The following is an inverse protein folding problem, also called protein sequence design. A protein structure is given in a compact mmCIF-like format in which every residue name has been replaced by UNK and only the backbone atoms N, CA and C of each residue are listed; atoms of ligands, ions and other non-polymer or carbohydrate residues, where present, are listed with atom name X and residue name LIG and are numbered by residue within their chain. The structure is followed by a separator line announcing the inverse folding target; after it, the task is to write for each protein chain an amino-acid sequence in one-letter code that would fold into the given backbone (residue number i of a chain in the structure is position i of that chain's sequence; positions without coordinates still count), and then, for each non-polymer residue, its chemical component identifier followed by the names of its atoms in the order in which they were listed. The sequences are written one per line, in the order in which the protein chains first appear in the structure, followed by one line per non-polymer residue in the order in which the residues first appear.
data_IF_726819761601
#
_entry.id   IF_726819761601
#
_cell.length_a   1.000
_cell.length_b   1.000
_cell.length_c   1.000
_cell.angle_alpha   90.00
_cell.angle_beta   90.00
_cell.angle_gamma   90.00
#
_symmetry.space_group_name_H-M   'P 1'
#
loop_
_entity.id
_entity.type
_entity.pdbx_description
1 polymer ?
#
# COMPACT_ATOMS: atom_id res chain seq x y z
N UNK A 1 0.86 3.09 15.86
CA UNK A 1 0.14 4.78 15.94
C UNK A 1 0.38 5.29 14.25
N UNK A 2 -1.27 5.34 14.02
CA UNK A 2 -1.69 6.24 12.76
C UNK A 2 -1.55 7.70 13.07
N UNK A 3 -0.86 8.46 13.12
CA UNK A 3 -0.85 9.79 13.08
C UNK A 3 -0.62 10.79 12.06
N UNK A 4 -1.37 11.25 11.88
CA UNK A 4 -1.14 12.99 11.12
C UNK A 4 -0.74 12.64 9.35
N UNK A 5 -1.85 12.50 8.82
CA UNK A 5 -1.64 12.88 6.90
C UNK A 5 -1.38 14.51 7.14
N UNK A 6 -0.33 14.75 6.83
CA UNK A 6 -0.09 16.43 6.63
C UNK A 6 -0.42 17.70 6.91
N UNK A 7 -1.30 16.93 8.21
CA UNK A 7 -2.09 18.01 8.88
C UNK A 7 -4.05 17.42 9.11
N UNK A 8 -4.04 16.37 8.25
CA UNK A 8 -5.86 15.82 8.67
C UNK A 8 -4.77 14.75 9.69
N UNK A 9 -6.47 14.75 10.52
CA UNK A 9 -5.92 13.95 11.24
C UNK A 9 -7.15 12.61 10.97
N UNK A 10 -6.54 11.52 11.07
CA UNK A 10 -7.27 10.40 11.14
C UNK A 10 -7.93 9.07 11.86
N UNK A 11 -9.30 9.48 12.47
CA UNK A 11 -9.99 8.80 13.39
C UNK A 11 -10.69 7.35 12.61
N UNK A 12 -10.33 6.43 13.61
CA UNK A 12 -11.08 5.08 13.34
C UNK A 12 -12.34 5.40 13.69
N UNK A 13 -13.43 5.38 12.77
CA UNK A 13 -15.15 5.64 13.07
C UNK A 13 -15.71 4.73 13.23
N UNK A 14 -15.20 3.53 12.65
CA UNK A 14 -16.04 1.99 12.96
C UNK A 14 -15.16 0.81 12.08
N UNK A 15 -15.36 -0.19 12.87
CA UNK A 15 -14.73 -1.43 11.87
C UNK A 15 -15.52 -2.63 12.51
N UNK A 16 -16.38 -2.97 11.49
CA UNK A 16 -17.20 -4.05 11.47
C UNK A 16 -16.36 -5.21 11.52
N UNK A 17 -16.00 -6.46 12.10
CA UNK A 17 -16.30 -7.69 11.70
C UNK A 17 -17.20 -8.20 11.01
N UNK A 18 -16.52 -9.25 9.99
CA UNK A 18 -17.17 -9.75 8.70
C UNK A 18 -18.33 -10.85 9.62
N UNK A 19 -19.39 -10.76 10.26
CA UNK A 19 -20.54 -11.43 10.97
C UNK A 19 -20.97 -12.64 9.55
N UNK A 20 -21.05 -13.72 9.39
CA UNK A 20 -21.32 -14.47 8.84
C UNK A 20 -23.07 -14.53 9.18
N UNK A 21 -23.36 -13.30 9.11
CA UNK A 21 -25.16 -13.72 9.08
C UNK A 21 -25.78 -13.71 7.88
N UNK A 22 -26.98 -14.53 8.08
CA UNK A 22 -27.68 -14.98 6.85
C UNK A 22 -28.30 -13.93 5.91
N UNK A 23 -28.17 -12.67 6.63
CA UNK A 23 -28.50 -11.12 5.97
C UNK A 23 -27.47 -10.45 5.55
N UNK A 24 -26.23 -10.58 6.02
CA UNK A 24 -24.78 -9.90 6.20
C UNK A 24 -24.52 -9.90 4.51
N UNK A 25 -25.23 -8.69 3.45
CA UNK A 25 -24.34 -8.36 2.27
C UNK A 25 -23.67 -7.86 2.55
N UNK A 26 -22.74 -8.80 2.10
CA UNK A 26 -20.99 -7.97 1.47
C UNK A 26 -20.76 -7.16 0.35
N UNK A 27 -21.56 -6.96 0.08
CA UNK A 27 -22.04 -5.84 -1.15
C UNK A 27 -21.75 -4.60 -1.11
N UNK A 28 -21.38 -3.25 -2.28
CA UNK A 28 -20.96 -2.17 -2.00
C UNK A 28 -22.58 -1.55 -1.40
N UNK A 29 -23.93 -1.71 -1.67
CA UNK A 29 -25.03 -1.31 -1.30
C UNK A 29 -24.66 -1.50 0.78
N UNK A 30 -24.74 -2.51 0.73
CA UNK A 30 -24.90 -2.89 2.18
C UNK A 30 -23.53 -2.27 2.99
N UNK A 31 -22.74 -2.56 2.84
CA UNK A 31 -20.87 -1.32 2.79
C UNK A 31 -21.84 0.40 2.81
N UNK A 32 -22.39 1.01 1.71
CA UNK A 32 -23.01 1.67 2.10
C UNK A 32 -24.02 2.20 3.19
N UNK A 33 -24.95 1.36 3.84
CA UNK A 33 -25.99 1.23 4.45
C UNK A 33 -25.05 1.31 5.87
N UNK A 34 -23.97 0.70 5.92
CA UNK A 34 -23.40 0.42 7.02
C UNK A 34 -23.08 1.61 7.23
N UNK A 35 -22.39 2.79 6.37
CA UNK A 35 -21.24 4.22 6.95
C UNK A 35 -22.47 4.92 6.78
N UNK A 36 -23.86 4.42 6.26
CA UNK A 36 -25.09 5.41 6.63
C UNK A 36 -25.60 5.70 8.13
N UNK A 37 -25.18 4.68 8.27
CA UNK A 37 -25.82 4.20 9.72
C UNK A 37 -24.86 4.73 10.42
N UNK A 38 -23.68 4.68 10.86
CA UNK A 38 -22.34 4.94 11.59
C UNK A 38 -22.39 6.91 11.80
N UNK A 39 -21.98 7.54 10.28
CA UNK A 39 -21.44 8.68 10.06
C UNK A 39 -23.00 9.46 11.66
N UNK A 40 -23.76 9.19 11.59
CA UNK A 40 -24.40 10.23 12.30
C UNK A 40 -23.93 10.00 13.63
N UNK A 41 -23.37 9.08 14.00
CA UNK A 41 -22.64 9.05 15.50
C UNK A 41 -21.71 10.13 15.85
N UNK A 42 -21.34 10.65 14.76
CA UNK A 42 -20.21 11.46 14.69
C UNK A 42 -20.59 13.12 13.84
N UNK A 43 -21.97 12.95 14.18
CA UNK A 43 -22.66 14.33 13.48
C UNK A 43 -21.88 14.69 11.65
N UNK A 44 -21.56 13.38 11.39
CA UNK A 44 -21.85 13.21 9.80
C UNK A 44 -22.99 12.72 8.98
N UNK A 45 -22.89 13.06 7.74
CA UNK A 45 -23.51 12.45 6.65
C UNK A 45 -22.76 12.22 5.47
N UNK A 46 -23.33 11.02 4.48
CA UNK A 46 -22.39 10.78 3.60
C UNK A 46 -22.14 11.74 2.56
N UNK A 47 -23.01 12.94 2.54
CA UNK A 47 -22.89 13.93 2.10
C UNK A 47 -21.88 14.95 2.55
N UNK A 48 -20.79 14.77 3.21
CA UNK A 48 -20.00 15.44 3.53
C UNK A 48 -18.65 14.73 3.39
N UNK A 49 -18.94 13.41 2.49
CA UNK A 49 -17.64 12.44 1.70
C UNK A 49 -17.14 13.12 0.45
N UNK A 50 -15.85 13.66 0.56
CA UNK A 50 -15.10 14.22 -0.83
C UNK A 50 -14.79 13.18 -1.68
N UNK A 51 -14.58 11.74 -1.53
CA UNK A 51 -13.70 11.04 -2.14
C UNK A 51 -13.12 9.49 -1.29
N UNK A 52 -13.19 8.65 -2.11
CA UNK A 52 -12.96 7.60 -1.05
C UNK A 52 -11.58 6.85 -1.56
N UNK A 53 -10.78 6.06 -0.79
CA UNK A 53 -9.64 5.63 -0.79
C UNK A 53 -9.66 4.47 -0.04
N UNK A 54 -9.44 3.31 -1.43
CA UNK A 54 -9.23 1.76 -1.24
C UNK A 54 -8.14 1.12 -2.25
N UNK A 55 -8.74 -0.22 -1.81
CA UNK A 55 -8.39 -1.30 -3.09
C UNK A 55 -8.79 -0.91 -4.27
N UNK A 56 -8.80 -1.36 -5.59
CA UNK A 56 -9.01 -1.05 -6.76
C UNK A 56 -9.92 -1.90 -7.02
N UNK A 57 -10.59 -2.63 -6.12
CA UNK A 57 -11.87 -3.93 -5.47
C UNK A 57 -13.10 -3.80 -6.37
N UNK A 58 -13.68 -4.38 -7.41
CA UNK A 58 -15.04 -4.23 -7.55
C UNK A 58 -15.77 -3.41 -6.92
N UNK A 59 -16.01 -3.97 -5.34
CA UNK A 59 -16.58 -3.36 -4.22
C UNK A 59 -16.59 -1.85 -4.03
N UNK A 60 -15.35 -1.40 -3.93
CA UNK A 60 -14.51 -0.21 -3.66
C UNK A 60 -15.46 0.82 -5.28
N UNK A 61 -14.91 0.31 -6.37
CA UNK A 61 -15.13 0.86 -7.44
C UNK A 61 -17.07 1.10 -7.54
N UNK A 62 -17.94 0.09 -7.12
CA UNK A 62 -19.12 0.49 -6.66
C UNK A 62 -19.49 1.18 -6.02
N UNK A 63 -19.26 0.83 -5.47
CA UNK A 63 -19.37 1.63 -3.42
C UNK A 63 -18.87 3.37 -3.70
N UNK A 64 -17.84 4.04 -4.74
CA UNK A 64 -17.64 4.86 -4.91
C UNK A 64 -18.69 5.19 -6.56
N UNK A 65 -19.70 4.37 -7.16
CA UNK A 65 -20.39 4.79 -8.16
C UNK A 65 -21.66 5.20 -7.65
N UNK A 66 -22.22 4.46 -6.09
CA UNK A 66 -23.19 4.68 -5.39
C UNK A 66 -23.06 5.70 -4.39
N UNK A 67 -22.20 6.41 -4.10
CA UNK A 67 -21.78 7.33 -3.65
C UNK A 67 -21.73 8.61 -4.24
N UNK A 68 -21.74 8.68 -5.87
CA UNK A 68 -21.09 9.69 -7.26
C UNK A 68 -19.97 10.34 -6.68
N UNK A 69 -18.83 10.09 -5.53
CA UNK A 69 -17.65 10.42 -5.16
C UNK A 69 -16.32 9.66 -5.46
N UNK A 70 -15.39 10.28 -5.92
CA UNK A 70 -14.05 10.01 -6.82
C UNK A 70 -13.54 8.52 -6.07
N UNK A 71 -13.10 8.09 -6.73
CA UNK A 71 -12.37 6.74 -5.30
C UNK A 71 -10.48 7.10 -6.12
N UNK A 72 -9.85 6.88 -5.12
CA UNK A 72 -8.59 6.84 -5.17
C UNK A 72 -8.13 5.71 -5.17
N UNK A 73 -7.54 4.99 -6.31
CA UNK A 73 -6.88 3.41 -6.22
C UNK A 73 -5.52 3.58 -5.28
N UNK A 74 -5.75 2.44 -4.96
CA UNK A 74 -4.58 2.46 -3.97
C UNK A 74 -3.39 2.02 -4.63
N UNK A 75 -2.29 2.96 -5.06
CA UNK A 75 -1.00 2.72 -5.75
C UNK A 75 0.12 1.53 -5.35
N UNK A 76 -0.30 1.15 -3.80
CA UNK A 76 0.29 -0.39 -3.60
C UNK A 76 -0.20 -1.35 -3.99
N UNK A 77 -1.31 -1.34 -3.84
CA UNK A 77 -2.31 -2.57 -5.03
C UNK A 77 -2.03 -2.50 -6.45
N UNK A 78 -2.10 -1.63 -6.69
CA UNK A 78 -1.29 -0.98 -8.31
C UNK A 78 -0.43 -2.29 -8.49
N UNK A 79 0.80 -1.42 -8.36
CA UNK A 79 2.07 -2.03 -7.61
C UNK A 79 1.91 -3.63 -7.63
N UNK A 80 1.45 -4.30 -6.23
CA UNK A 80 1.34 -5.28 -6.73
C UNK A 80 0.67 -6.30 -7.40
N UNK A 81 0.55 -5.87 -8.48
CA UNK A 81 -0.58 -6.44 -9.15
C UNK A 81 0.66 -6.09 -10.69
N UNK A 82 1.11 -4.98 -10.66
CA UNK A 82 2.07 -5.30 -11.95
C UNK A 82 3.29 -5.96 -11.64
N UNK A 83 3.35 -6.03 -9.91
CA UNK A 83 5.09 -7.14 -10.20
C UNK A 83 4.30 -8.48 -10.26
N UNK A 84 3.38 -8.73 -10.16
CA UNK A 84 2.54 -10.39 -10.02
C UNK A 84 2.70 -10.66 -11.17
N UNK A 85 2.48 -9.78 -12.47
CA UNK A 85 1.87 -10.15 -13.95
C UNK A 85 3.41 -10.37 -14.62
N UNK A 86 4.38 -9.61 -14.06
CA UNK A 86 5.49 -9.68 -14.20
C UNK A 86 6.43 -10.77 -13.74
N UNK A 87 5.73 -11.10 -12.74
CA UNK A 87 6.73 -12.44 -12.10
C UNK A 87 6.33 -13.64 -12.41
N UNK A 88 5.25 -13.45 -13.18
CA UNK A 88 4.63 -15.13 -14.12
C UNK A 88 5.23 -15.61 -14.82
N UNK A 89 6.38 -15.06 -15.73
CA UNK A 89 7.02 -15.41 -16.53
C UNK A 89 8.29 -16.27 -16.04
N UNK A 90 8.36 -16.13 -15.24
CA UNK A 90 9.89 -16.53 -14.11
C UNK A 90 9.09 -17.69 -13.05
N UNK A 91 8.23 -17.76 -12.92
CA UNK A 91 7.52 -18.64 -11.40
C UNK A 91 7.93 -19.76 -11.79
N UNK A 92 8.34 -20.49 -12.45
CA UNK A 92 9.15 -22.28 -12.52
C UNK A 92 10.52 -21.64 -11.87
N UNK A 93 11.42 -20.49 -12.42
CA UNK A 93 12.78 -20.61 -11.80
C UNK A 93 12.45 -20.16 -10.10
N UNK A 94 11.32 -19.28 -10.23
CA UNK A 94 11.40 -19.21 -8.77
C UNK A 94 10.70 -20.26 -7.77
N UNK A 95 9.82 -20.93 -8.24
CA UNK A 95 9.37 -22.34 -7.53
C UNK A 95 10.94 -23.00 -7.25
N UNK A 96 12.14 -23.77 -8.75
CA UNK A 96 12.85 -24.18 -8.37
C UNK A 96 13.55 -23.95 -7.00
N UNK A 97 13.94 -22.42 -6.73
CA UNK A 97 14.94 -21.62 -5.35
C UNK A 97 13.94 -21.85 -4.07
N UNK A 98 12.29 -21.73 -4.62
CA UNK A 98 11.42 -22.10 -3.15
C UNK A 98 12.00 -23.75 -3.19
N UNK A 99 12.25 -24.54 -3.57
CA UNK A 99 12.56 -26.29 -3.72
C UNK A 99 13.58 -26.67 -3.22
N UNK A 100 14.48 -25.07 -3.25
CA UNK A 100 16.07 -26.06 -2.71
C UNK A 100 15.73 -25.19 -1.25
N UNK A 101 15.01 -24.01 -0.82
CA UNK A 101 15.07 -23.37 0.39
C UNK A 101 14.22 -24.32 1.29
N UNK A 102 13.27 -24.59 0.44
CA UNK A 102 12.75 -26.13 1.54
C UNK A 102 13.92 -26.98 2.17
N UNK A 103 14.62 -27.36 1.25
CA UNK A 103 15.53 -28.44 1.57
C UNK A 103 16.95 -27.53 2.91
N UNK A 104 17.15 -26.46 2.17
CA UNK A 104 18.07 -25.98 3.17
C UNK A 104 17.37 -25.52 4.36
N UNK A 105 16.38 -25.65 5.03
CA UNK A 105 15.26 -25.48 5.91
C UNK A 105 14.88 -26.74 6.83
N UNK A 106 15.75 -27.58 6.05
CA UNK A 106 15.42 -28.98 6.95
C UNK A 106 16.69 -28.93 8.50
N UNK A 107 16.18 -30.25 8.76
CA UNK A 107 17.17 -30.15 10.27
C UNK A 107 18.82 -30.13 9.63
N UNK A 108 18.98 -31.52 9.13
CA UNK A 108 20.33 -31.74 8.64
C UNK A 108 20.66 -30.62 7.71
N UNK A 109 20.28 -29.85 7.16
CA UNK A 109 20.79 -29.09 5.90
C UNK A 109 21.00 -28.08 6.61
N UNK A 110 20.10 -27.37 7.26
CA UNK A 110 19.80 -26.48 8.48
C UNK A 110 21.14 -26.63 8.87
N UNK A 111 21.24 -27.43 9.49
CA UNK A 111 23.24 -27.74 10.52
C UNK A 111 24.25 -27.47 9.85
N UNK A 112 24.20 -28.08 8.18
CA UNK A 112 25.09 -27.76 7.43
C UNK A 112 25.91 -26.80 6.77
N UNK A 113 24.71 -25.93 7.11
CA UNK A 113 24.78 -24.35 6.28
C UNK A 113 25.06 -23.38 7.86
N UNK A 114 25.02 -23.78 8.52
CA UNK A 114 25.24 -23.20 9.93
C UNK A 114 26.45 -23.38 10.37
N UNK A 115 27.03 -24.75 9.96
CA UNK A 115 28.75 -24.21 10.24
C UNK A 115 29.21 -23.79 9.43
N UNK A 116 28.95 -23.23 8.07
CA UNK A 116 29.93 -22.33 6.84
C UNK A 116 28.78 -20.64 7.22
N UNK A 117 27.69 -20.18 7.48
CA UNK A 117 27.31 -18.90 7.36
C UNK A 117 26.02 -18.70 8.52
N UNK A 118 26.16 -17.86 9.00
CA UNK A 118 25.24 -17.40 10.18
C UNK A 118 23.92 -17.19 9.58
N UNK A 119 23.59 -17.53 8.12
CA UNK A 119 22.28 -16.78 7.80
C UNK A 119 21.78 -18.30 7.54
N UNK A 120 19.88 -17.89 6.98
CA UNK A 120 19.04 -19.16 7.58
C UNK A 120 18.31 -18.85 6.25
N UNK A 121 18.06 -19.90 5.56
CA UNK A 121 16.96 -20.09 4.43
C UNK A 121 15.33 -19.60 4.48
N UNK A 122 15.35 -18.68 4.00
CA UNK A 122 13.75 -18.01 3.98
C UNK A 122 12.97 -18.69 2.98
N UNK A 123 11.59 -18.97 3.69
CA UNK A 123 10.82 -19.21 2.37
C UNK A 123 9.30 -18.07 1.94
N UNK A 124 9.19 -18.25 0.78
CA UNK A 124 8.27 -17.30 -0.27
C UNK A 124 7.05 -17.71 0.71
N UNK A 125 6.09 -16.76 0.87
CA UNK A 125 4.58 -16.73 0.62
C UNK A 125 3.58 -16.28 -0.62
N UNK A 126 3.05 -17.25 -0.92
CA UNK A 126 2.62 -16.90 -2.56
C UNK A 126 1.68 -15.78 -3.06
N UNK A 127 1.03 -15.55 -2.23
CA UNK A 127 0.36 -14.42 -2.34
C UNK A 127 1.25 -13.03 -1.68
N UNK A 128 2.33 -12.82 -1.64
CA UNK A 128 3.33 -11.58 -1.36
C UNK A 128 4.40 -11.78 -2.02
N UNK A 129 4.40 -11.36 -2.75
CA UNK A 129 5.96 -10.71 -3.38
C UNK A 129 6.97 -10.42 -3.09
N UNK A 130 7.31 -9.40 -2.00
CA UNK A 130 7.95 -8.98 -1.04
C UNK A 130 8.54 -10.66 -0.62
N UNK A 131 7.92 -11.19 -0.30
CA UNK A 131 8.32 -12.53 0.22
C UNK A 131 9.52 -13.53 -1.14
N UNK A 132 8.89 -13.20 -2.11
CA UNK A 132 9.62 -13.88 -3.49
C UNK A 132 10.72 -13.05 -3.38
N UNK A 133 11.08 -11.61 -3.28
CA UNK A 133 12.31 -10.92 -3.15
C UNK A 133 13.05 -10.95 -2.38
N UNK A 134 12.45 -11.09 -1.17
CA UNK A 134 13.84 -11.81 0.52
C UNK A 134 14.01 -13.29 -0.11
N UNK A 135 13.44 -13.83 -0.27
CA UNK A 135 13.74 -14.93 -0.73
C UNK A 135 15.02 -15.57 -1.56
N UNK A 136 14.94 -14.62 -3.10
CA UNK A 136 15.60 -14.53 -3.81
C UNK A 136 17.18 -13.85 -3.36
N UNK A 137 16.75 -12.53 -2.55
CA UNK A 137 17.81 -11.82 -1.81
C UNK A 137 18.06 -12.57 -1.26
N UNK A 138 18.21 -13.96 -0.43
CA UNK A 138 18.96 -14.85 0.71
C UNK A 138 19.53 -15.77 0.11
N UNK A 139 18.68 -16.15 -1.17
CA UNK A 139 19.42 -17.27 -1.91
C UNK A 139 20.83 -17.14 -2.63
N UNK A 140 20.88 -15.78 -3.30
CA UNK A 140 22.05 -15.10 -3.73
C UNK A 140 23.21 -15.39 -2.77
N UNK A 141 22.91 -14.83 -1.32
CA UNK A 141 23.93 -14.87 -0.34
C UNK A 141 23.65 -15.95 0.04
N UNK A 142 23.20 -16.80 0.40
CA UNK A 142 23.94 -18.15 0.92
C UNK A 142 24.29 -19.26 -0.38
N UNK A 143 24.13 -19.11 -1.64
CA UNK A 143 24.66 -19.69 -2.50
C UNK A 143 25.53 -20.39 -2.70
N UNK A 144 26.78 -19.66 -2.27
CA UNK A 144 28.48 -20.01 -1.92
C UNK A 144 28.76 -20.95 -1.03
N UNK A 145 27.65 -20.90 0.18
CA UNK A 145 27.97 -21.68 1.28
C UNK A 145 27.56 -23.03 0.94
N UNK A 146 26.56 -23.31 0.09
CA UNK A 146 25.62 -25.06 -0.36
C UNK A 146 27.02 -25.48 -1.13
N UNK A 147 27.36 -26.47 -0.57
CA UNK A 147 28.30 -27.74 -0.61
C UNK A 147 28.05 -28.30 -1.95
N UNK A 148 28.81 -28.36 -3.02
CA UNK A 148 28.69 -28.92 -4.53
C UNK A 148 28.70 -30.24 -4.31
N UNK A 149 29.10 -31.04 -3.09
CA UNK A 149 29.33 -32.20 -3.00
C UNK A 149 28.56 -33.11 -2.36
N UNK A 150 27.06 -31.72 -2.04
CA UNK A 150 26.05 -32.62 -1.39
C UNK A 150 24.83 -33.34 -2.12
N UNK A 151 24.83 -34.64 -2.33
CA UNK A 151 23.95 -35.64 -3.02
C UNK A 151 22.67 -35.61 -3.15
N UNK A 152 22.64 -34.99 -1.45
CA UNK A 152 20.92 -34.60 -1.03
C UNK A 152 21.09 -33.15 -1.81
N UNK A 153 21.54 -32.74 -2.14
CA UNK A 153 21.36 -31.32 -2.89
C UNK A 153 21.82 -31.01 -4.32
N UNK A 154 21.82 -32.26 -5.05
CA UNK A 154 22.32 -32.19 -5.98
C UNK A 154 21.69 -31.97 -7.68
N UNK A 155 20.21 -32.04 -7.32
CA UNK A 155 19.32 -31.73 -8.27
C UNK A 155 18.16 -30.58 -8.16
N UNK A 156 18.56 -30.24 -7.05
CA UNK A 156 17.88 -28.35 -6.54
C UNK A 156 18.47 -26.83 -6.99
N UNK A 157 19.49 -27.12 -7.35
CA UNK A 157 20.25 -26.17 -7.93
C UNK A 157 19.71 -25.55 -9.35
N UNK A 158 19.22 -24.23 -9.34
CA UNK A 158 18.75 -23.73 -10.73
C UNK A 158 20.17 -23.94 -11.48
N UNK A 159 19.46 -24.09 -13.11
CA UNK A 159 20.06 -24.19 -13.83
C UNK A 159 21.15 -23.04 -14.39
N UNK A 160 22.08 -23.31 -14.94
CA UNK A 160 23.20 -21.84 -15.41
C UNK A 160 22.13 -20.65 -15.89
N UNK A 161 21.63 -21.04 -16.94
CA UNK A 161 20.15 -20.16 -17.46
C UNK A 161 19.42 -19.47 -16.39
N UNK A 162 18.68 -20.68 -15.53
CA UNK A 162 17.72 -19.68 -14.42
C UNK A 162 18.51 -18.95 -13.52
N UNK A 163 19.49 -19.44 -13.22
CA UNK A 163 20.04 -18.27 -11.98
C UNK A 163 20.46 -16.71 -12.82
N UNK A 164 21.14 -16.68 -14.33
CA UNK A 164 21.45 -15.59 -14.98
C UNK A 164 19.81 -14.99 -14.86
N UNK A 165 18.92 -15.63 -15.57
CA UNK A 165 17.38 -15.15 -15.08
C UNK A 165 16.95 -14.24 -14.15
N UNK A 166 17.27 -15.28 -12.99
CA UNK A 166 16.65 -14.72 -11.34
C UNK A 166 17.60 -13.42 -11.03
N UNK A 167 19.13 -13.43 -11.46
CA UNK A 167 19.63 -12.50 -10.92
C UNK A 167 19.22 -11.15 -11.71
N UNK A 168 18.81 -11.28 -12.91
CA UNK A 168 18.00 -10.17 -13.51
C UNK A 168 16.95 -9.23 -13.32
N UNK A 169 16.14 -10.77 -12.91
CA UNK A 169 15.31 -10.85 -12.17
C UNK A 169 15.32 -9.70 -10.37
N UNK A 170 16.19 -10.12 -10.10
CA UNK A 170 16.37 -9.91 -8.37
C UNK A 170 16.49 -8.32 -8.06
N UNK A 171 17.90 -7.82 -9.63
CA UNK A 171 18.14 -6.27 -9.76
C UNK A 171 16.81 -5.58 -10.09
N UNK A 172 15.74 -6.01 -11.18
CA UNK A 172 14.34 -5.23 -11.12
C UNK A 172 13.80 -5.20 -10.11
N UNK A 173 13.40 -5.77 -9.22
CA UNK A 173 12.77 -6.41 -7.81
C UNK A 173 13.28 -5.34 -6.89
N UNK A 174 14.85 -5.09 -6.41
CA UNK A 174 15.23 -4.09 -6.08
C UNK A 174 14.93 -3.21 -6.33
N UNK A 175 14.47 -2.29 -7.41
CA UNK A 175 14.10 -1.32 -7.63
C UNK A 175 12.39 -0.68 -7.33
N UNK A 176 11.74 -2.07 -7.60
CA UNK A 176 10.88 -1.91 -6.81
C UNK A 176 10.16 -2.13 -5.73
N UNK A 177 11.33 -2.63 -4.47
CA UNK A 177 10.88 -2.95 -3.35
C UNK A 177 11.25 -1.18 -2.92
N UNK A 178 12.15 -0.47 -3.77
CA UNK A 178 12.75 0.79 -2.97
C UNK A 178 11.79 1.99 -3.08
N UNK A 179 10.66 1.62 -4.31
CA UNK A 179 9.46 2.27 -4.54
C UNK A 179 8.42 1.89 -3.35
N UNK A 180 7.95 1.06 -3.60
CA UNK A 180 7.10 -0.45 -2.31
C UNK A 180 7.29 0.17 -1.00
N UNK A 181 8.38 0.18 -0.35
CA UNK A 181 8.66 1.24 0.94
C UNK A 181 8.12 2.41 1.07
N UNK A 182 8.32 3.23 0.48
CA UNK A 182 8.56 4.43 -0.45
C UNK A 182 6.29 4.79 -0.28
N UNK A 183 5.97 4.24 -0.87
CA UNK A 183 4.51 4.20 -0.85
C UNK A 183 3.92 3.48 0.32
N UNK A 184 4.74 2.92 1.24
CA UNK A 184 4.13 2.76 2.64
C UNK A 184 4.99 4.14 3.06
N UNK A 185 5.58 4.89 3.01
CA UNK A 185 5.62 6.08 4.39
C UNK A 185 4.29 7.30 4.30
N UNK A 186 4.36 7.57 5.67
CA UNK A 186 3.59 8.78 6.33
C UNK A 186 3.45 9.36 4.84
N UNK A 187 2.68 10.62 4.71
CA UNK A 187 2.78 11.48 4.26
C UNK A 187 3.20 11.67 2.62
N UNK A 188 2.49 10.73 2.08
CA UNK A 188 2.89 10.30 0.71
C UNK A 188 1.67 11.58 -0.18
N UNK A 189 1.74 12.40 -1.43
CA UNK A 189 1.10 12.81 -2.06
C UNK A 189 0.32 11.88 -3.40
N UNK A 190 -0.56 12.52 -3.66
CA UNK A 190 -0.74 11.85 -5.34
C UNK A 190 0.17 12.03 -6.39
N UNK A 191 0.32 13.37 -6.02
CA UNK A 191 1.75 13.96 -7.45
C UNK A 191 3.11 12.88 -7.03
N UNK A 192 3.69 12.63 -5.23
CA UNK A 192 4.87 11.56 -5.34
C UNK A 192 4.68 10.52 -5.75
N UNK A 193 3.42 9.76 -5.73
CA UNK A 193 2.90 7.99 -6.25
C UNK A 193 3.18 8.50 -7.88
N UNK A 194 2.71 9.31 -8.45
CA UNK A 194 2.39 9.31 -9.70
C UNK A 194 3.80 9.54 -10.32
N UNK A 195 4.79 10.36 -9.17
CA UNK A 195 6.37 10.11 -9.66
C UNK A 195 7.03 9.22 -9.64
N UNK A 196 6.70 8.72 -8.60
CA UNK A 196 7.18 6.98 -8.46
C UNK A 196 6.85 5.85 -9.33
N UNK A 197 6.30 6.03 -9.59
CA UNK A 197 5.06 5.25 -11.38
C UNK A 197 5.77 5.72 -12.31
N UNK A 198 5.56 7.08 -13.00
CA UNK A 198 6.23 7.30 -13.76
C UNK A 198 7.76 7.19 -14.09
N UNK A 199 8.66 7.19 -13.23
CA UNK A 199 9.98 6.32 -13.50
C UNK A 199 9.97 5.45 -13.00
N UNK A 200 9.45 4.42 -12.78
CA UNK A 200 9.32 2.81 -12.66
C UNK A 200 8.69 2.54 -14.56
N UNK A 201 7.84 3.35 -14.45
CA UNK A 201 7.75 2.99 -15.94
C UNK A 201 8.56 3.24 -17.05
N UNK A 202 9.50 3.96 -16.88
CA UNK A 202 10.97 4.54 -18.01
C UNK A 202 11.36 3.27 -17.63
N UNK A 203 11.71 3.16 -16.73
CA UNK A 203 12.59 1.53 -16.76
C UNK A 203 12.34 0.15 -17.38
N UNK A 204 11.10 -0.16 -16.89
CA UNK A 204 9.74 -1.53 -17.15
C UNK A 204 8.54 -0.93 -17.70
N UNK A 205 8.62 -0.60 -19.35
CA UNK A 205 6.89 -0.09 -19.36
C UNK A 205 6.12 -1.15 -19.60
N UNK A 206 5.89 -2.15 -19.18
CA UNK A 206 5.13 -3.65 -19.01
C UNK A 206 4.30 -3.35 -17.57
N UNK A 207 4.62 -2.38 -16.62
CA UNK A 207 4.15 -1.71 -15.43
C UNK A 207 3.02 -0.93 -15.98
N UNK A 208 2.79 0.02 -16.88
CA UNK A 208 1.77 0.49 -17.51
C UNK A 208 0.26 -0.29 -17.43
N UNK A 209 0.25 -1.25 -18.03
CA UNK A 209 -0.75 -1.75 -17.84
C UNK A 209 -1.72 -1.88 -16.18
N UNK A 210 -0.95 -1.50 -15.17
CA UNK A 210 -1.81 -1.32 -14.09
C UNK A 210 -1.13 -0.22 -13.40
N UNK A 211 0.01 0.68 -13.65
CA UNK A 211 0.09 1.99 -12.76
C UNK A 211 0.38 2.96 -13.68
N UNK A 212 0.21 3.12 -14.83
CA UNK A 212 -0.43 4.26 -15.67
C UNK A 212 -1.55 5.04 -15.20
N UNK A 213 -1.32 6.37 -15.73
CA UNK A 213 -2.08 7.56 -15.36
C UNK A 213 -4.12 7.12 -16.09
N UNK A 214 -3.79 6.28 -17.17
CA UNK A 214 -5.26 5.81 -17.89
C UNK A 214 -5.45 4.34 -18.07
N UNK A 215 -4.48 3.05 -17.08
CA UNK A 215 -4.66 2.08 -16.94
C UNK A 215 -6.19 2.01 -16.52
N UNK A 216 -6.52 1.10 -17.31
CA UNK A 216 -8.07 -0.09 -16.69
C UNK A 216 -8.64 -0.25 -15.63
N UNK A 217 -7.51 0.24 -14.67
CA UNK A 217 -7.45 -0.06 -13.51
C UNK A 217 -8.09 1.04 -12.47
N UNK A 218 -7.69 2.26 -13.01
CA UNK A 218 -7.95 3.51 -12.22
C UNK A 218 -9.90 3.96 -12.70
N UNK A 219 -9.98 4.11 -11.36
CA UNK A 219 -11.63 4.02 -11.75
C UNK A 219 -11.73 5.52 -12.02
N UNK A 220 -11.30 6.28 -11.37
CA UNK A 220 -11.82 7.71 -12.08
C UNK A 220 -10.30 8.76 -12.43
N UNK A 221 -9.75 8.52 -13.71
CA UNK A 221 -8.91 8.57 -14.47
C UNK A 221 -8.90 10.35 -14.36
N UNK A 222 -9.78 10.86 -14.83
CA UNK A 222 -9.95 12.49 -14.90
C UNK A 222 -9.43 12.98 -13.45
N UNK A 223 -9.99 12.46 -12.30
CA UNK A 223 -9.89 12.99 -11.03
C UNK A 223 -8.71 12.93 -10.59
N UNK A 224 -8.04 10.95 -10.64
CA UNK A 224 -6.29 11.26 -10.38
C UNK A 224 -5.60 12.66 -11.35
N UNK A 225 -5.57 12.77 -12.55
CA UNK A 225 -5.01 13.25 -13.50
C UNK A 225 -5.24 14.99 -13.09
N UNK A 226 -6.32 15.31 -12.56
CA UNK A 226 -6.67 16.47 -11.68
C UNK A 226 -5.75 16.49 -10.76
N UNK A 227 -6.05 15.98 -9.60
CA UNK A 227 -4.63 16.04 -8.91
C UNK A 227 -3.84 16.32 -8.84
N UNK A 228 -3.41 15.38 -9.09
CA UNK A 228 -1.65 15.62 -9.80
C UNK A 228 -1.36 17.00 -10.64
N UNK A 229 -2.00 17.14 -11.59
CA UNK A 229 -2.22 18.53 -12.34
C UNK A 229 -1.89 19.68 -11.94
N UNK A 230 -3.27 19.79 -10.50
CA UNK A 230 -2.91 20.99 -9.30
C UNK A 230 -1.69 20.95 -8.67
N UNK A 231 -1.51 19.40 -8.06
CA UNK A 231 -0.26 19.67 -7.05
C UNK A 231 1.29 19.87 -7.97
N UNK A 232 1.43 19.67 -9.45
CA UNK A 232 2.31 20.00 -10.07
C UNK A 232 2.93 21.61 -10.43
N UNK A 233 1.81 22.19 -9.75
CA UNK A 233 1.54 23.78 -10.64
C UNK A 233 0.86 24.13 -11.72
N UNK A 234 0.26 22.94 -12.06
CA UNK A 234 -0.49 22.67 -14.08
C UNK A 234 -1.83 23.71 -13.63
N UNK A 235 -2.71 23.78 -12.42
CA UNK A 235 -4.07 24.21 -12.67
C UNK A 235 -4.77 24.45 -14.01
N UNK A 236 -4.15 25.40 -14.23
CA UNK A 236 -4.61 25.76 -15.86
C UNK A 236 -4.88 24.96 -16.64
N UNK A 237 -3.86 23.89 -16.54
CA UNK A 237 -4.10 22.72 -18.41
C UNK A 237 -5.01 21.76 -17.49
N UNK A 238 -6.48 22.38 -16.63
CA UNK A 238 -7.35 21.46 -16.58
C UNK A 238 -8.00 21.34 -17.58
N UNK A 239 -9.10 20.10 -18.08
CA UNK A 239 -9.60 19.71 -18.71
C UNK A 239 -11.23 20.59 -17.90
N UNK A 240 -12.18 20.42 -18.73
CA UNK A 240 -13.79 20.39 -18.39
C UNK A 240 -14.06 19.32 -17.61
N UNK A 241 -13.53 17.74 -18.33
CA UNK A 241 -13.98 16.62 -17.43
C UNK A 241 -13.09 17.48 -15.93
N UNK A 242 -11.69 17.40 -16.07
CA UNK A 242 -11.25 16.99 -15.08
C UNK A 242 -11.49 18.53 -14.01
N UNK A 243 -11.78 19.61 -14.10
CA UNK A 243 -12.53 20.87 -13.29
C UNK A 243 -13.42 20.23 -13.06
N UNK A 244 -14.60 19.48 -13.84
CA UNK A 244 -16.09 19.08 -13.08
C UNK A 244 -15.41 17.88 -11.95
N UNK A 245 -14.14 17.10 -11.68
CA UNK A 245 -14.39 16.17 -10.78
C UNK A 245 -13.85 17.10 -9.38
N UNK A 246 -13.06 18.15 -9.69
CA UNK A 246 -12.64 18.85 -8.30
C UNK A 246 -13.52 19.78 -7.78
N UNK A 247 -14.76 19.78 -8.23
CA UNK A 247 -15.88 20.79 -7.84
C UNK A 247 -15.64 20.97 -6.65
N UNK A 248 -15.82 20.35 -5.62
CA UNK A 248 -15.85 20.03 -4.33
C UNK A 248 -14.86 20.58 -3.45
N UNK A 249 -13.40 20.49 -4.11
CA UNK A 249 -12.76 21.18 -3.33
C UNK A 249 -12.01 22.23 -3.79
N UNK A 250 -12.72 23.03 -4.21
CA UNK A 250 -12.66 24.89 -4.68
C UNK A 250 -12.71 25.26 -3.56
N UNK A 251 -11.61 26.05 -2.86
CA UNK A 251 -11.21 26.79 -2.12
C UNK A 251 -12.49 27.78 -1.78
N UNK A 252 -13.21 28.17 -0.64
CA UNK A 252 -13.81 29.28 -0.14
C UNK A 252 -13.17 30.10 0.48
N UNK A 253 -12.61 30.93 -0.31
CA UNK A 253 -11.66 32.48 0.18
C UNK A 253 -11.44 32.38 1.78
N UNK A 254 -10.31 31.44 2.46
CA UNK A 254 -10.46 32.13 3.58
C UNK A 254 -8.12 32.29 3.19
N UNK A 255 -7.43 32.62 4.12
CA UNK A 255 -5.97 32.79 3.34
C UNK A 255 -5.14 31.67 4.17
N UNK A 256 -4.28 30.82 3.98
CA UNK A 256 -3.53 30.18 5.22
C UNK A 256 -1.53 30.32 4.40
N UNK A 257 -1.05 30.43 5.38
CA UNK A 257 0.62 30.45 5.48
C UNK A 257 1.58 29.20 5.43
N UNK A 258 2.72 29.34 4.52
CA UNK A 258 3.63 28.04 4.41
C UNK A 258 4.50 28.03 5.63
N UNK A 259 4.96 26.65 6.33
CA UNK A 259 6.27 26.58 6.87
C UNK A 259 7.81 25.75 5.88
N UNK A 260 8.44 25.93 6.04
CA UNK A 260 9.83 25.28 5.44
C UNK A 260 10.45 23.82 5.83
N UNK A 261 10.90 23.42 4.97
CA UNK A 261 11.62 21.98 5.25
C UNK A 261 13.49 22.02 5.62
N UNK A 262 13.92 20.91 6.30
CA UNK A 262 14.93 20.95 6.76
C UNK A 262 15.83 19.73 5.97
N UNK A 263 17.24 19.59 5.88
CA UNK A 263 18.15 18.83 5.23
C UNK A 263 18.45 17.26 5.38
N UNK A 264 19.49 17.26 4.32
CA UNK A 264 19.47 15.67 4.01
C UNK A 264 20.21 15.10 4.39
N UNK A 265 20.36 13.32 4.37
CA UNK A 265 21.22 12.27 4.85
C UNK A 265 21.20 11.30 3.42
N UNK A 266 22.36 10.61 2.87
CA UNK A 266 22.37 9.69 1.42
C UNK A 266 21.50 9.03 0.84
N UNK A 267 21.34 9.03 -0.31
CA UNK A 267 19.92 9.01 -1.04
C UNK A 267 19.93 7.90 -1.74
N UNK A 268 18.62 7.38 -2.10
CA UNK A 268 17.96 5.97 -2.70
C UNK A 268 17.41 6.52 -4.40
N UNK A 269 16.64 5.33 -4.57
CA UNK A 269 16.60 5.60 -6.07
C UNK A 269 15.33 6.69 -6.40
N UNK A 270 13.98 6.45 -5.82
CA UNK A 270 13.05 7.23 -5.24
C UNK A 270 12.93 8.44 -5.10
N UNK A 271 14.59 8.86 -4.26
CA UNK A 271 14.33 10.20 -3.42
C UNK A 271 15.21 10.86 -4.63
N UNK A 272 16.22 10.25 -5.89
CA UNK A 272 16.77 11.09 -6.91
C UNK A 272 15.54 11.52 -7.72
N UNK A 273 14.66 10.48 -7.79
CA UNK A 273 13.27 10.65 -8.56
C UNK A 273 12.53 12.65 -8.18
N UNK A 274 11.92 12.41 -7.00
CA UNK A 274 11.40 13.29 -6.19
C UNK A 274 12.35 14.62 -6.36
N UNK A 275 13.65 14.41 -5.87
CA UNK A 275 14.37 15.76 -6.55
C UNK A 275 14.64 16.90 -7.64
N UNK A 276 14.19 15.71 -8.83
CA UNK A 276 14.23 16.55 -10.62
C UNK A 276 12.77 17.60 -10.32
N UNK A 277 11.78 17.53 -9.74
CA UNK A 277 10.84 18.32 -9.58
C UNK A 277 11.23 19.78 -9.29
N UNK A 278 10.84 20.35 -10.38
CA UNK A 278 11.27 22.41 -10.26
C UNK A 278 9.71 22.36 -10.17
N UNK A 279 8.60 22.80 -8.57
CA UNK A 279 7.57 23.42 -8.33
C UNK A 279 7.42 24.64 -8.69
N UNK A 280 6.53 25.30 -9.42
CA UNK A 280 6.23 27.04 -9.46
C UNK A 280 5.05 26.94 -8.17
N UNK A 281 5.40 28.03 -7.44
CA UNK A 281 3.94 28.00 -6.14
C UNK A 281 2.70 27.86 -6.83
N UNK A 282 2.08 26.90 -6.67
CA UNK A 282 0.56 26.29 -6.39
C UNK A 282 -0.54 27.79 -6.13
N UNK A 283 -1.20 28.22 -7.36
CA UNK A 283 -2.23 29.17 -6.73
C UNK A 283 -2.98 28.45 -6.34
N UNK A 284 -3.53 29.12 -5.05
CA UNK A 284 -4.63 28.41 -3.75
C UNK A 284 -6.05 28.49 -4.38
N UNK A 285 -6.26 27.81 -5.16
CA UNK A 285 -7.77 27.18 -5.92
C UNK A 285 -8.16 26.23 -5.21
N UNK A 286 -7.40 25.04 -4.89
CA UNK A 286 -7.78 23.75 -4.56
C UNK A 286 -7.40 23.72 -2.91
N UNK A 287 -8.20 23.00 -2.14
CA UNK A 287 -7.99 22.46 -1.13
C UNK A 287 -8.30 21.09 -0.79
N UNK A 288 -7.07 20.73 0.07
CA UNK A 288 -7.10 19.35 0.54
C UNK A 288 -6.45 18.29 -0.41
N UNK A 289 -6.05 18.61 -1.74
CA UNK A 289 -5.47 17.73 -2.76
C UNK A 289 -4.54 17.47 -2.38
N UNK A 290 -3.27 17.88 -1.80
CA UNK A 290 -2.04 17.60 -1.04
C UNK A 290 -2.57 16.91 0.10
N UNK A 291 -3.42 16.22 0.74
CA UNK A 291 -3.72 15.41 1.91
C UNK A 291 -4.45 14.40 1.48
N UNK A 292 -4.79 14.16 0.13
CA UNK A 292 -5.53 12.71 -0.50
C UNK A 292 -3.98 11.90 -0.38
N UNK A 293 -4.06 10.58 0.06
CA UNK A 293 -3.13 9.94 0.44
C UNK A 293 -3.46 8.65 -0.97
N UNK A 294 -2.47 8.74 -1.37
CA UNK A 294 -2.36 7.79 -2.63
C UNK A 294 -2.65 6.33 -2.33
N UNK A 295 -2.18 5.60 -1.32
CA UNK A 295 -2.59 4.41 -0.75
C UNK A 295 -3.43 3.87 0.54
N UNK A 296 -4.29 3.08 0.47
CA UNK A 296 -4.99 2.71 1.46
C UNK A 296 -4.04 1.89 2.37
N UNK A 297 -3.06 1.88 2.81
CA UNK A 297 -1.89 1.03 3.68
C UNK A 297 -2.09 1.47 4.88
N UNK A 298 -3.13 3.07 5.32
CA UNK A 298 -3.68 2.95 6.46
C UNK A 298 -4.33 1.82 7.21
N UNK A 299 -5.41 1.49 6.12
CA UNK A 299 -6.00 0.26 6.47
C UNK A 299 -5.53 -1.58 6.66
N UNK A 300 -4.50 -1.53 5.76
CA UNK A 300 -3.36 -2.50 5.96
C UNK A 300 -2.63 -2.77 7.34
N UNK A 301 -2.40 -1.40 7.49
CA UNK A 301 -1.85 -1.50 9.07
C UNK A 301 -2.77 -1.95 10.28
N UNK A 302 -4.00 -1.20 10.57
CA UNK A 302 -5.28 -1.43 11.01
C UNK A 302 -5.04 -3.37 11.03
N UNK A 303 -5.47 -3.71 10.31
CA UNK A 303 -5.68 -5.33 10.00
C UNK A 303 -4.10 -6.26 10.69
N UNK A 304 -3.44 -5.55 10.38
CA UNK A 304 -1.95 -5.87 11.34
C UNK A 304 -2.07 -5.64 12.63
N UNK A 305 -2.71 -4.53 12.92
CA UNK A 305 -2.61 -4.45 14.56
C UNK A 305 -3.98 -5.61 14.89
N UNK A 306 -4.91 -5.53 13.96
CA UNK A 306 -6.06 -6.35 14.62
C UNK A 306 -5.42 -8.09 14.77
N UNK A 307 -4.97 -8.57 13.84
CA UNK A 307 -4.45 -9.71 14.00
C UNK A 307 -2.92 -9.77 15.21
N UNK A 308 -2.14 -8.66 15.39
CA UNK A 308 -2.08 -8.59 16.64
C UNK A 308 -2.35 -8.66 18.25
N UNK A 309 -3.75 -8.24 18.01
CA UNK A 309 -4.65 -8.19 19.19
C UNK A 309 -5.11 -9.87 19.13
N UNK A 310 -5.42 -10.64 17.99
CA UNK A 310 -6.37 -11.79 17.79
C UNK A 310 -5.06 -12.98 17.81
N UNK A 311 -3.79 -12.48 18.64
CA UNK A 311 -2.90 -13.98 18.86
C UNK A 311 -3.48 -15.22 19.53
N UNK A 312 -2.66 -16.19 19.73
CA UNK A 312 -3.69 -17.48 20.39
C UNK A 312 -3.65 -17.17 21.68
N UNK A 313 -3.64 -16.84 22.41
CA UNK A 313 -4.03 -16.35 23.55
C UNK A 313 -5.74 -15.88 23.87
N UNK A 314 -5.96 -14.99 22.91
CA UNK A 314 -6.87 -14.16 22.64
C UNK A 314 -7.98 -14.70 21.66
N UNK A 315 -8.03 -16.05 21.17
CA UNK A 315 -9.08 -16.18 20.58
C UNK A 315 -10.56 -16.33 20.83
N UNK A 316 -10.31 -16.36 22.35
CA UNK A 316 -12.22 -16.17 22.65
C UNK A 316 -12.34 -14.39 22.70
N UNK A 317 -11.90 -14.10 22.24
CA UNK A 317 -12.26 -12.39 21.87
C UNK A 317 -13.32 -12.56 21.28
N UNK A 318 -14.59 -11.51 21.88
CA UNK A 318 -15.91 -11.82 20.95
C UNK A 318 -15.48 -10.89 20.25
N UNK A 319 -16.19 -10.76 18.55
CA UNK A 319 -15.63 -9.87 17.52
C UNK A 319 -16.31 -7.70 18.06
N UNK A 320 -17.48 -8.08 18.85
CA UNK A 320 -17.75 -6.47 19.93
C UNK A 320 -16.58 -6.15 20.54
N UNK A 321 -15.84 -7.02 21.29
CA UNK A 321 -14.49 -6.81 22.30
C UNK A 321 -13.81 -6.40 21.54
N UNK A 322 -13.27 -7.05 20.43
CA UNK A 322 -12.27 -6.68 19.23
C UNK A 322 -12.34 -5.11 18.78
N UNK A 323 -13.63 -4.76 17.95
CA UNK A 323 -14.08 -3.61 17.66
C UNK A 323 -13.45 -2.59 18.74
N UNK A 324 -14.31 -2.59 19.69
CA UNK A 324 -14.05 -1.73 21.17
C UNK A 324 -12.23 -1.55 21.44
N UNK A 325 -11.45 -2.67 21.49
CA UNK A 325 -9.96 -2.14 21.88
C UNK A 325 -9.37 -1.78 20.46
N UNK A 326 -9.44 -1.90 19.08
CA UNK A 326 -8.98 -1.10 18.59
C UNK A 326 -9.37 0.15 18.33
N UNK A 327 -10.54 -0.02 18.17
CA UNK A 327 -11.41 1.37 18.42
C UNK A 327 -10.87 2.51 19.21
N UNK A 328 -10.31 1.94 20.53
CA UNK A 328 -10.07 3.17 21.74
C UNK A 328 -8.69 3.52 21.69
N UNK A 329 -7.81 1.87 21.24
CA UNK A 329 -6.24 2.06 20.69
C UNK A 329 -5.83 2.93 19.54
N UNK A 330 -6.41 2.98 18.05
CA UNK A 330 -6.28 3.67 17.20
C UNK A 330 -6.53 5.07 17.51
N UNK A 331 -7.90 5.39 18.28
CA UNK A 331 -8.31 7.43 18.84
C UNK A 331 -7.57 7.25 20.24
N UNK A 332 -6.75 7.07 20.39
CA UNK A 332 -5.98 6.85 21.72
C UNK A 332 -5.46 8.31 21.96
N UNK A 333 -5.18 9.31 20.83
CA UNK A 333 -5.08 10.41 21.38
C UNK A 333 -6.64 11.56 21.47
N UNK A 334 -7.92 11.03 21.20
CA UNK A 334 -8.74 11.44 21.21
C UNK A 334 -10.09 11.30 22.47
N UNK A 335 -9.26 10.23 23.66
CA UNK A 335 -10.24 10.03 25.02
C UNK A 335 -9.11 9.84 25.81
N UNK A 336 -9.74 10.34 27.18
CA UNK A 336 -8.13 10.41 28.39
C UNK A 336 -9.54 9.99 29.61
N UNK A 337 -8.75 9.85 30.61
CA UNK A 337 -9.29 9.05 31.61
C UNK A 337 -10.76 10.47 32.11
N UNK A 338 -10.85 11.64 31.83
CA UNK A 338 -11.75 12.35 32.31
C UNK A 338 -12.88 12.39 30.80
N UNK A 339 -12.43 11.96 29.63
CA UNK A 339 -13.68 11.68 28.37
C UNK A 339 -14.28 10.54 28.72
N UNK A 340 -13.25 9.75 29.75
CA UNK A 340 -14.26 7.82 30.07
C UNK A 340 -14.92 8.05 31.25
N UNK A 341 -14.89 9.04 32.47
CA UNK A 341 -15.15 9.09 33.33
C UNK A 341 -16.74 9.87 33.04
N UNK A 342 -17.15 10.99 31.86
CA UNK A 342 -18.06 11.11 31.66
C UNK A 342 -19.49 10.29 31.10
N UNK A 343 -18.59 8.54 30.74
CA UNK A 343 -19.21 8.44 29.74
C UNK A 343 -19.86 6.85 30.60
N UNK A 344 -19.35 7.27 31.95
CA UNK A 344 -19.71 5.99 33.13
C UNK A 344 -21.04 6.54 34.12
#
# INVERSE_FOLDING_TARGET
MLRNLGGLAAPLLALAPVMDEPDDQLNAEGHLTAIKRFLPFFGKSVSGCLFLVGDNCSLNKRLSDLLGEPLVGCSSHRLNLAVRDFLEPSEDDVEGVQQLMRKLCTLKQAAKLRTRTPLRAVLRQDTRWSSTFSMLKRYFHIREFISADDDELADYPPSRTAHRKLAALLASLEDVESISKHLQANRLTALDARDLFDGLMEIQPSFAKYIAPDANIVHWPDFEKAVVKVLTGHAALLTDAETATLKSFKRRASMASVSERAAVTKEGFAERILKRRKVPAAPATYVLLGAIPPTSNIVERLFSMARAVLRHERHRLSPIMLEVNLFLKVNSSRWDVTTVKQCL
#
